data_IF_913417248083
#
_entry.id   IF_913417248083
#
_cell.length_a   1.000
_cell.length_b   1.000
_cell.length_c   1.000
_cell.angle_alpha   90.00
_cell.angle_beta   90.00
_cell.angle_gamma   90.00
#
_symmetry.space_group_name_H-M   'P 1'
#
loop_
_entity.id
_entity.type
_entity.pdbx_description
1 polymer ?
#
# COMPACT_ATOMS: atom_id res chain seq x y z
N UNK A 1 10.66 -9.92 20.57
CA UNK A 1 11.03 -8.85 19.03
C UNK A 1 11.23 -9.34 17.89
N UNK A 2 10.07 -9.46 17.08
CA UNK A 2 10.14 -9.50 15.77
C UNK A 2 11.49 -8.90 15.25
N UNK A 3 12.29 -9.08 14.45
CA UNK A 3 13.26 -8.50 13.58
C UNK A 3 11.96 -7.64 12.39
N UNK A 4 12.10 -6.63 12.30
CA UNK A 4 11.07 -6.07 10.99
C UNK A 4 11.53 -6.02 9.89
N UNK A 5 11.29 -7.49 8.69
CA UNK A 5 11.37 -7.91 7.80
C UNK A 5 11.51 -6.14 7.29
N UNK A 6 12.71 -6.21 6.18
CA UNK A 6 12.65 -4.40 5.30
C UNK A 6 13.22 -5.78 4.32
N UNK A 7 11.99 -5.07 3.37
CA UNK A 7 11.93 -5.21 1.82
C UNK A 7 12.96 -3.86 1.07
N UNK A 8 13.58 -4.54 0.44
CA UNK A 8 14.14 -3.55 -0.90
C UNK A 8 13.55 -3.16 -1.70
N UNK A 9 13.19 -1.53 -2.42
CA UNK A 9 12.23 -0.99 -3.04
C UNK A 9 12.78 -1.79 -4.80
N UNK A 10 14.06 -1.69 -4.77
CA UNK A 10 14.94 -2.52 -5.90
C UNK A 10 14.27 -3.94 -6.20
N UNK A 11 14.38 -4.89 -5.49
CA UNK A 11 13.43 -5.99 -5.59
C UNK A 11 12.18 -6.63 -5.61
N UNK A 12 11.33 -5.19 -5.11
CA UNK A 12 9.90 -5.01 -5.11
C UNK A 12 9.63 -4.85 -6.99
N UNK A 13 10.41 -3.95 -7.03
CA UNK A 13 10.37 -3.66 -8.61
C UNK A 13 10.75 -4.58 -9.71
N UNK A 14 12.05 -4.78 -9.19
CA UNK A 14 12.41 -6.15 -10.15
C UNK A 14 11.59 -7.29 -10.43
N UNK A 15 10.78 -7.68 -8.99
CA UNK A 15 9.78 -9.07 -9.05
C UNK A 15 8.61 -8.63 -9.85
N UNK A 16 8.34 -7.62 -10.37
CA UNK A 16 6.88 -6.85 -10.71
C UNK A 16 7.44 -6.75 -12.37
N UNK A 17 9.31 -6.98 -12.70
CA UNK A 17 9.49 -6.20 -14.44
C UNK A 17 9.42 -4.84 -14.17
N UNK A 18 9.28 -3.89 -13.23
CA UNK A 18 9.48 -2.65 -13.53
C UNK A 18 10.39 -1.92 -13.38
N UNK A 19 11.56 -2.20 -13.64
CA UNK A 19 12.83 -1.76 -14.01
C UNK A 19 13.22 -0.49 -14.41
N UNK A 20 12.37 -0.53 -15.88
CA UNK A 20 13.08 0.17 -16.91
C UNK A 20 12.16 1.91 -16.67
N UNK A 21 11.18 1.84 -15.94
CA UNK A 21 10.13 2.74 -16.52
C UNK A 21 9.98 4.38 -15.30
N UNK A 22 11.33 4.59 -14.86
CA UNK A 22 11.20 5.65 -14.26
C UNK A 22 10.05 5.84 -12.92
N UNK A 23 9.43 4.93 -12.67
CA UNK A 23 7.99 4.49 -12.18
C UNK A 23 8.37 5.11 -10.61
N UNK A 24 9.39 4.67 -10.35
CA UNK A 24 10.02 4.82 -8.66
C UNK A 24 10.61 6.43 -8.59
N UNK A 25 10.80 6.90 -9.56
CA UNK A 25 11.28 8.55 -10.03
C UNK A 25 9.74 9.29 -9.76
N UNK A 26 8.68 8.74 -10.65
CA UNK A 26 7.70 9.26 -10.77
C UNK A 26 7.20 9.68 -9.45
N UNK A 27 6.97 8.16 -8.81
CA UNK A 27 6.31 8.28 -7.17
C UNK A 27 7.33 9.34 -6.21
N UNK A 28 8.47 8.99 -6.59
CA UNK A 28 9.45 9.86 -5.42
C UNK A 28 9.48 11.72 -5.66
N UNK A 29 8.72 11.52 -6.87
CA UNK A 29 8.98 12.84 -7.26
C UNK A 29 7.15 13.68 -6.49
N UNK A 30 6.54 12.59 -6.46
CA UNK A 30 4.82 12.86 -5.71
C UNK A 30 4.89 12.86 -4.17
N UNK A 31 6.37 12.48 -3.56
CA UNK A 31 6.67 12.25 -2.24
C UNK A 31 6.72 11.05 -1.52
N UNK A 32 6.28 9.70 -2.51
CA UNK A 32 5.56 8.24 -2.14
C UNK A 32 7.47 7.16 -2.03
N UNK A 33 6.91 6.74 -1.47
CA UNK A 33 8.58 5.72 -1.64
C UNK A 33 9.82 6.18 -1.15
N UNK A 34 9.73 7.15 -0.43
CA UNK A 34 10.93 7.68 -0.57
C UNK A 34 12.40 6.70 0.19
N UNK A 35 12.20 5.91 0.85
CA UNK A 35 13.18 4.72 1.50
C UNK A 35 13.68 4.39 0.75
N UNK A 36 14.85 3.29 0.37
CA UNK A 36 15.12 2.40 -0.10
C UNK A 36 14.71 1.31 0.40
N UNK A 37 13.85 0.96 1.52
CA UNK A 37 13.76 0.08 2.23
C UNK A 37 12.64 0.74 2.63
N UNK A 38 11.45 -0.97 2.73
CA UNK A 38 10.12 -0.59 2.93
C UNK A 38 9.55 -1.83 3.71
N UNK A 39 8.86 -1.34 4.93
CA UNK A 39 8.35 -2.82 5.36
C UNK A 39 7.36 -3.45 4.57
N UNK A 40 6.48 -4.50 5.41
CA UNK A 40 5.80 -5.29 4.07
C UNK A 40 4.49 -4.75 3.69
N UNK A 41 4.05 -4.17 4.44
CA UNK A 41 2.87 -3.72 4.19
C UNK A 41 3.13 -2.42 2.97
N UNK A 42 3.95 -1.22 3.23
CA UNK A 42 4.37 -0.78 2.50
C UNK A 42 5.22 -1.33 1.27
N UNK A 43 5.50 -1.92 1.20
CA UNK A 43 6.13 -2.96 -0.24
C UNK A 43 5.02 -3.35 -1.33
N UNK A 44 4.07 -4.07 -0.46
CA UNK A 44 2.68 -3.83 -0.78
C UNK A 44 1.70 -2.85 -1.59
N UNK A 45 2.05 -1.85 -0.92
CA UNK A 45 1.53 -0.58 -1.30
C UNK A 45 2.34 -0.28 -2.71
N UNK A 46 3.22 -0.29 -2.94
CA UNK A 46 4.24 -0.02 -3.79
C UNK A 46 4.05 -1.30 -5.27
N UNK A 47 3.58 -2.43 -4.92
CA UNK A 47 3.52 -3.59 -5.60
C UNK A 47 1.89 -2.53 -6.16
N UNK A 48 0.97 -2.46 -5.57
CA UNK A 48 -0.22 -1.64 -5.84
C UNK A 48 0.23 -0.56 -6.88
N UNK A 49 0.93 0.28 -6.57
CA UNK A 49 1.59 1.50 -7.07
C UNK A 49 1.85 1.29 -8.53
N UNK A 50 2.82 0.62 -8.66
CA UNK A 50 2.93 -0.25 -9.69
C UNK A 50 2.38 -0.53 -10.99
N UNK A 51 1.25 -1.68 -10.52
CA UNK A 51 -0.01 -2.02 -10.90
C UNK A 51 -0.63 -1.24 -11.42
N UNK A 52 -1.18 -0.49 -10.83
CA UNK A 52 -2.25 1.38 -11.21
C UNK A 52 -1.40 1.94 -12.63
N UNK A 53 -0.49 1.93 -12.10
CA UNK A 53 0.80 2.87 -13.47
C UNK A 53 0.65 1.79 -14.86
N UNK A 54 1.04 0.63 -14.50
CA UNK A 54 1.28 0.22 -15.59
C UNK A 54 0.22 -0.70 -16.73
N UNK A 55 -0.45 -1.04 -15.51
CA UNK A 55 -2.02 -1.91 -16.13
C UNK A 55 -3.18 -0.72 -16.68
N UNK A 56 -3.20 0.08 -15.35
CA UNK A 56 -4.18 1.21 -15.69
C UNK A 56 -3.90 2.64 -16.49
N UNK A 57 -2.12 2.54 -16.70
CA UNK A 57 -2.32 4.48 -17.05
C UNK A 57 -2.24 5.04 -16.24
N UNK A 58 -2.43 4.76 -14.80
CA UNK A 58 -2.68 5.61 -13.58
C UNK A 58 -1.85 7.27 -13.26
N UNK A 59 -1.43 7.94 -13.22
CA UNK A 59 -0.72 8.97 -12.87
C UNK A 59 0.38 8.83 -11.54
N UNK A 60 1.04 9.31 -11.03
CA UNK A 60 1.67 9.33 -9.76
C UNK A 60 0.61 10.15 -8.84
N UNK A 61 0.36 11.32 -8.94
CA UNK A 61 -0.84 11.91 -8.25
C UNK A 61 -2.13 11.18 -8.23
N UNK A 62 -2.68 10.47 -9.08
CA UNK A 62 -3.84 9.44 -9.07
C UNK A 62 -3.45 8.31 -8.21
N UNK A 63 -2.62 7.85 -8.05
CA UNK A 63 -1.92 6.53 -7.09
C UNK A 63 -1.71 7.25 -5.57
N UNK A 64 -1.50 8.34 -5.41
CA UNK A 64 -1.28 8.94 -3.97
C UNK A 64 -2.36 8.75 -3.64
N UNK A 65 -3.74 9.30 -4.48
CA UNK A 65 -5.06 9.34 -4.00
C UNK A 65 -6.07 8.16 -3.47
N UNK A 66 -5.59 6.70 -4.83
CA UNK A 66 -5.76 5.80 -4.37
C UNK A 66 -5.16 4.95 -3.45
N UNK A 67 -3.86 5.57 -2.71
CA UNK A 67 -3.23 5.18 -1.67
C UNK A 67 -3.77 5.44 -0.72
N UNK A 68 -4.23 6.53 -0.72
CA UNK A 68 -4.67 6.98 0.41
C UNK A 68 -6.49 6.63 0.54
N UNK A 69 -7.33 6.74 -0.38
CA UNK A 69 -8.65 5.89 -0.21
C UNK A 69 -8.35 4.42 0.05
N UNK A 70 -7.60 3.70 -0.52
CA UNK A 70 -7.25 1.85 0.27
C UNK A 70 -6.78 1.91 1.96
N UNK A 71 -6.28 2.78 2.59
CA UNK A 71 -5.72 3.24 3.82
C UNK A 71 -7.33 3.73 4.44
N UNK A 72 -8.09 4.59 3.88
CA UNK A 72 -9.42 5.02 4.63
C UNK A 72 -10.26 4.42 4.73
N UNK A 73 -10.20 3.36 3.50
CA UNK A 73 -11.20 1.90 3.72
C UNK A 73 -10.95 0.80 4.56
N UNK A 74 -9.36 0.67 4.39
CA UNK A 74 -9.14 -0.54 5.53
C UNK A 74 -9.62 -0.39 6.83
N UNK A 75 -9.33 1.14 7.72
CA UNK A 75 -9.56 1.78 8.65
C UNK A 75 -10.82 1.79 9.22
N UNK A 76 -11.90 2.23 7.88
CA UNK A 76 -13.11 1.99 8.19
C UNK A 76 -13.89 0.67 8.28
N UNK A 77 -13.14 -0.50 7.51
CA UNK A 77 -13.54 -1.64 7.50
C UNK A 77 -13.46 -2.24 8.64
N UNK A 78 -12.05 -2.05 9.44
CA UNK A 78 -11.78 -2.63 10.85
C UNK A 78 -12.33 -2.15 11.96
N UNK A 79 -12.97 -0.88 11.88
CA UNK A 79 -13.72 0.07 12.46
C UNK A 79 -15.07 -1.43 12.39
N UNK A 80 -15.60 -1.59 11.64
CA UNK A 80 -16.54 -1.93 11.52
C UNK A 80 -16.47 -3.33 12.02
N UNK A 81 -15.82 -3.97 11.71
CA UNK A 81 -15.59 -5.35 12.32
C UNK A 81 -15.66 -5.43 13.59
N UNK A 82 -15.14 -4.68 14.07
CA UNK A 82 -14.81 -4.31 15.74
C UNK A 82 -16.29 -4.06 16.71
N UNK A 83 -17.08 -3.41 15.44
CA UNK A 83 -18.58 -3.48 15.65
C UNK A 83 -19.57 -3.96 15.86
N UNK A 84 -18.90 -4.89 15.22
CA UNK A 84 -20.08 -6.09 14.78
C UNK A 84 -19.44 -7.07 16.02
N UNK A 85 -18.22 -7.28 15.91
CA UNK A 85 -18.32 -8.26 17.49
C UNK A 85 -18.29 -7.88 18.78
N UNK A 86 -18.81 -6.54 18.62
CA UNK A 86 -19.37 -6.26 20.29
C UNK A 86 -20.31 -6.82 20.24
N UNK A 87 -21.28 -6.21 18.94
CA UNK A 87 -22.83 -6.70 18.91
C UNK A 87 -23.14 -7.86 18.95
N UNK A 88 -22.40 -8.69 18.44
CA UNK A 88 -22.42 -10.80 18.28
C UNK A 88 -22.14 -10.99 19.94
N UNK A 89 -21.05 -10.17 20.28
CA UNK A 89 -20.56 -10.68 21.99
C UNK A 89 -21.17 -10.21 22.99
N UNK A 90 -22.89 -9.66 22.98
CA UNK A 90 -23.73 -9.24 23.47
C UNK A 90 -24.88 -10.48 23.85
N UNK A 91 -24.30 -11.14 24.89
CA UNK A 91 -25.30 -12.72 24.77
C UNK A 91 -26.43 -12.73 25.39
N UNK A 92 -26.85 -10.96 26.25
CA UNK A 92 -28.00 -10.96 27.13
C UNK A 92 -28.46 -9.57 26.41
N UNK A 93 -29.85 -10.21 25.36
CA UNK A 93 -30.82 -9.24 25.35
C UNK A 93 -31.97 -11.12 25.38
#
# INVERSE_FOLDING_TARGET
MTERVRIRVREVLAFLHAEEAGILEALRAEGLFLEDELAPDVAEELRVAACLMRELGVNPAGVDVALHLRRRLAFLEERMRDLLERLDGDPER
#
